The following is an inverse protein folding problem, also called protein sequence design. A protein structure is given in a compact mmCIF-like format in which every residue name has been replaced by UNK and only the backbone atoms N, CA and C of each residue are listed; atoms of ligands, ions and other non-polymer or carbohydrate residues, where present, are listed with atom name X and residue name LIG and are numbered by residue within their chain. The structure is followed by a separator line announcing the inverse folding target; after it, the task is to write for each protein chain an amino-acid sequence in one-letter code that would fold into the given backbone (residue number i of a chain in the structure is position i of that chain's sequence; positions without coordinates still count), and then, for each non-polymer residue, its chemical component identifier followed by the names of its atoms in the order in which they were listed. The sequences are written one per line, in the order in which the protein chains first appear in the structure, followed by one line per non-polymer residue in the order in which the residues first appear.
data_IF_903701548228
#
_entry.id   IF_903701548228
#
_cell.length_a   1.000
_cell.length_b   1.000
_cell.length_c   1.000
_cell.angle_alpha   90.00
_cell.angle_beta   90.00
_cell.angle_gamma   90.00
#
_symmetry.space_group_name_H-M   'P 1'
#
loop_
_entity.id
_entity.type
_entity.pdbx_description
1 polymer ?
#
# COMPACT_ATOMS: atom_id res chain seq x y z
N UNK A 1 48.86 27.05 -47.59
CA UNK A 1 49.88 26.05 -46.80
C UNK A 1 47.92 26.59 -45.24
N UNK A 2 47.45 25.28 -45.30
CA UNK A 2 46.39 25.59 -44.38
C UNK A 2 46.20 25.55 -43.06
N UNK A 3 45.68 26.36 -42.32
CA UNK A 3 45.72 26.30 -40.74
C UNK A 3 44.03 26.63 -40.55
N UNK A 4 43.49 24.86 -40.40
CA UNK A 4 42.39 24.61 -40.62
C UNK A 4 42.03 24.88 -38.96
N UNK A 5 40.68 25.84 -38.94
CA UNK A 5 39.65 25.12 -37.65
C UNK A 5 39.94 25.43 -36.38
N UNK A 6 38.93 26.05 -35.64
CA UNK A 6 38.70 26.23 -33.52
C UNK A 6 38.43 25.16 -33.50
N UNK A 7 39.09 24.73 -32.43
CA UNK A 7 38.53 25.05 -30.86
C UNK A 7 37.91 23.79 -30.32
N UNK A 8 38.27 22.86 -29.56
CA UNK A 8 37.01 22.54 -28.50
C UNK A 8 37.01 20.88 -28.51
N UNK A 9 38.42 20.03 -27.31
CA UNK A 9 37.13 19.34 -26.71
C UNK A 9 36.03 18.52 -26.87
N UNK A 10 36.23 17.28 -27.09
CA UNK A 10 35.17 16.41 -27.09
C UNK A 10 36.07 14.94 -26.14
N UNK A 11 36.42 14.87 -25.19
CA UNK A 11 36.16 14.21 -24.26
C UNK A 11 35.30 14.51 -22.77
N UNK A 12 35.07 15.59 -23.21
CA UNK A 12 33.66 15.69 -21.90
C UNK A 12 32.50 15.64 -21.70
N UNK A 13 31.90 15.39 -22.97
CA UNK A 13 30.07 14.35 -23.26
C UNK A 13 30.41 12.98 -22.84
N UNK A 14 31.25 12.27 -22.79
CA UNK A 14 31.08 10.80 -22.43
C UNK A 14 31.58 10.92 -20.76
N UNK A 15 32.10 11.94 -20.14
CA UNK A 15 31.92 11.94 -18.76
C UNK A 15 30.62 13.05 -18.82
N UNK A 16 30.34 13.98 -19.06
CA UNK A 16 28.96 14.77 -18.98
C UNK A 16 27.84 13.76 -18.58
N UNK A 17 27.27 12.55 -19.82
CA UNK A 17 26.65 11.53 -19.61
C UNK A 17 26.38 10.67 -18.30
N UNK A 18 27.62 10.42 -18.18
CA UNK A 18 27.71 9.35 -16.91
C UNK A 18 27.39 10.19 -15.54
N UNK A 19 27.46 11.60 -15.60
CA UNK A 19 27.72 12.52 -14.90
C UNK A 19 26.14 12.54 -14.69
N UNK A 20 25.31 12.89 -15.68
CA UNK A 20 23.96 13.36 -15.58
C UNK A 20 23.04 12.38 -15.04
N UNK A 21 23.28 10.77 -15.51
CA UNK A 21 22.41 10.06 -14.11
C UNK A 21 22.54 10.12 -13.06
N UNK A 22 23.72 10.65 -12.46
CA UNK A 22 23.92 10.74 -11.11
C UNK A 22 23.29 12.08 -10.41
N UNK A 23 23.05 12.61 -11.64
CA UNK A 23 22.48 14.13 -11.34
C UNK A 23 21.02 14.16 -11.65
N UNK A 24 20.50 13.23 -12.56
CA UNK A 24 18.93 13.06 -12.93
C UNK A 24 18.04 11.51 -12.77
N UNK A 25 18.87 10.20 -12.49
CA UNK A 25 18.16 9.37 -12.26
C UNK A 25 17.82 9.15 -10.40
N UNK A 26 16.37 9.19 -10.33
CA UNK A 26 15.74 9.06 -9.26
C UNK A 26 15.53 7.97 -8.55
N UNK A 27 16.69 7.36 -8.04
CA UNK A 27 16.63 6.01 -7.59
C UNK A 27 15.39 5.60 -6.59
N UNK A 28 14.61 5.09 -7.79
CA UNK A 28 13.21 4.82 -7.83
C UNK A 28 12.68 3.61 -6.83
N UNK A 29 13.78 2.51 -6.70
CA UNK A 29 13.52 0.97 -6.70
C UNK A 29 12.73 0.66 -5.73
N UNK A 30 12.97 1.50 -4.25
CA UNK A 30 12.17 1.12 -3.32
C UNK A 30 10.93 2.02 -2.93
N UNK A 31 11.07 2.88 -3.37
CA UNK A 31 9.57 4.30 -3.13
C UNK A 31 8.52 3.91 -3.84
N UNK A 32 8.13 3.45 -4.79
CA UNK A 32 6.92 3.20 -5.02
C UNK A 32 6.22 1.75 -5.03
N UNK A 33 7.23 0.51 -3.75
CA UNK A 33 6.27 -0.16 -2.89
C UNK A 33 5.62 0.40 -1.94
N UNK A 34 5.92 1.63 -1.32
CA UNK A 34 4.69 2.35 -0.27
C UNK A 34 3.54 2.90 -1.45
N UNK A 35 3.75 3.25 -2.31
CA UNK A 35 2.48 3.56 -3.42
C UNK A 35 1.49 2.49 -3.36
N UNK A 36 1.79 1.26 -2.91
CA UNK A 36 0.57 0.23 -3.09
C UNK A 36 -0.06 0.41 -2.00
N UNK A 37 0.14 0.88 -0.68
CA UNK A 37 -0.45 0.87 0.41
C UNK A 37 -1.96 2.04 -0.05
N UNK A 38 -1.79 2.78 -1.41
CA UNK A 38 -2.65 3.71 -1.62
C UNK A 38 -3.83 2.37 -1.83
N UNK A 39 -3.49 1.19 -2.09
CA UNK A 39 -5.23 0.63 -2.14
C UNK A 39 -5.84 -0.18 -1.17
N UNK A 40 -5.11 -0.28 -0.05
CA UNK A 40 -5.08 -0.63 1.38
C UNK A 40 -6.16 0.62 1.43
N UNK A 41 -5.69 2.11 1.50
CA UNK A 41 -6.79 3.14 1.86
C UNK A 41 -8.06 2.84 0.88
N UNK A 42 -7.93 2.60 -0.10
CA UNK A 42 -9.27 2.57 -1.08
C UNK A 42 -9.75 1.20 0.03
N UNK A 43 -9.20 0.30 0.12
CA UNK A 43 -10.33 -0.37 0.55
C UNK A 43 -11.07 -0.15 1.70
N UNK A 44 -9.95 0.77 2.95
CA UNK A 44 -10.98 1.09 4.47
C UNK A 44 -11.58 2.31 3.83
N UNK A 45 -11.62 2.91 2.74
CA UNK A 45 -13.45 3.86 2.35
C UNK A 45 -14.03 3.00 1.99
N UNK A 46 -14.10 1.75 1.07
CA UNK A 46 -15.08 1.09 0.34
C UNK A 46 -15.53 0.20 1.76
N UNK A 47 -14.63 0.12 2.63
CA UNK A 47 -15.45 -0.89 4.17
C UNK A 47 -16.27 0.45 4.71
N UNK A 48 -15.63 1.38 5.07
CA UNK A 48 -16.16 2.83 6.23
C UNK A 48 -17.98 3.36 4.96
N UNK A 49 -17.61 3.08 3.42
CA UNK A 49 -19.19 3.66 3.14
C UNK A 49 -20.02 2.09 3.14
N UNK A 50 -19.28 1.01 2.88
CA UNK A 50 -20.11 -0.07 3.15
C UNK A 50 -21.24 -0.11 4.69
N UNK A 51 -20.47 0.11 5.79
CA UNK A 51 -20.91 0.53 7.25
C UNK A 51 -21.84 1.62 7.15
N UNK A 52 -21.79 2.26 6.80
CA UNK A 52 -22.48 3.52 6.15
C UNK A 52 -24.21 3.02 5.63
N UNK A 53 -23.80 2.09 4.59
CA UNK A 53 -24.74 1.26 3.89
C UNK A 53 -25.71 0.26 4.54
N UNK A 54 -25.26 -0.49 5.36
CA UNK A 54 -25.37 -1.08 6.16
C UNK A 54 -26.38 -1.33 7.32
N UNK A 55 -26.40 0.14 7.65
CA UNK A 55 -27.06 0.95 8.61
C UNK A 55 -26.34 0.30 10.19
N UNK A 56 -25.25 -0.24 10.26
CA UNK A 56 -24.35 -0.46 11.74
C UNK A 56 -24.44 0.84 12.88
N UNK A 57 -24.90 0.70 13.83
CA UNK A 57 -25.51 1.32 14.61
C UNK A 57 -24.23 2.96 14.63
N UNK A 58 -24.78 4.03 15.12
CA UNK A 58 -23.84 5.21 15.16
C UNK A 58 -22.58 5.28 15.93
N UNK A 59 -22.63 3.97 16.95
CA UNK A 59 -21.68 3.39 17.58
C UNK A 59 -20.45 2.77 17.16
N UNK A 60 -21.41 1.86 15.81
CA UNK A 60 -19.99 1.05 15.34
C UNK A 60 -19.41 1.51 14.04
N UNK A 61 -19.81 3.04 13.70
CA UNK A 61 -19.19 4.03 13.12
C UNK A 61 -17.94 4.66 13.28
N UNK A 62 -17.19 3.62 14.40
CA UNK A 62 -16.27 4.25 14.92
C UNK A 62 -15.08 4.02 13.95
N UNK A 63 -13.59 4.39 14.36
CA UNK A 63 -12.23 4.61 13.67
C UNK A 63 -12.26 2.73 12.86
N UNK A 64 -12.18 2.61 11.54
CA UNK A 64 -12.10 1.34 10.53
C UNK A 64 -10.90 1.16 10.69
N UNK A 65 -10.36 0.46 11.41
CA UNK A 65 -8.90 -0.34 11.91
C UNK A 65 -9.01 -1.75 10.78
N UNK A 66 -7.94 -1.42 9.24
CA UNK A 66 -7.72 -2.31 8.67
C UNK A 66 -6.12 -3.00 8.70
N UNK A 67 -6.25 -4.13 9.25
CA UNK A 67 -4.95 -4.79 8.99
C UNK A 67 -3.95 -4.67 8.23
N UNK A 68 -3.17 -4.49 7.94
CA UNK A 68 -1.91 -5.09 6.69
C UNK A 68 -1.71 -6.55 7.08
N UNK A 69 -2.23 -7.62 6.29
CA UNK A 69 -2.43 -7.51 4.98
C UNK A 69 -3.88 -7.08 4.50
N UNK A 70 -4.51 -6.59 4.08
CA UNK A 70 -5.97 -6.21 4.24
C UNK A 70 -6.93 -7.47 3.05
N UNK A 71 -6.72 -8.55 3.88
CA UNK A 71 -7.12 -9.82 3.06
C UNK A 71 -8.99 -9.67 3.09
N UNK A 72 -9.09 -10.41 2.29
CA UNK A 72 -10.56 -10.39 1.27
C UNK A 72 -11.42 -10.83 2.58
N UNK A 73 -11.25 -12.12 4.05
CA UNK A 73 -11.79 -12.29 5.11
C UNK A 73 -11.73 -11.47 6.01
N UNK A 74 -10.64 -10.56 6.42
CA UNK A 74 -10.48 -9.14 7.18
C UNK A 74 -11.61 -8.32 6.84
N UNK A 75 -11.50 -7.66 5.57
CA UNK A 75 -12.26 -6.67 4.65
C UNK A 75 -13.82 -6.77 4.58
N UNK A 76 -14.35 -8.54 4.93
CA UNK A 76 -15.41 -8.49 5.07
C UNK A 76 -16.00 -8.86 6.15
N UNK A 77 -15.26 -9.67 7.23
CA UNK A 77 -15.84 -9.29 9.21
C UNK A 77 -15.59 -7.85 8.92
N UNK A 78 -14.70 -6.82 8.75
CA UNK A 78 -14.78 -5.55 9.05
C UNK A 78 -16.32 -5.46 8.51
N UNK A 79 -17.25 -5.49 7.95
CA UNK A 79 -18.60 -4.16 7.04
C UNK A 79 -19.31 -4.35 8.52
N UNK A 80 -19.42 -6.08 8.84
CA UNK A 80 -20.18 -6.25 9.68
C UNK A 80 -21.68 -6.14 10.14
N UNK A 81 -21.92 -6.39 8.35
CA UNK A 81 -23.21 -6.86 8.34
C UNK A 81 -24.36 -7.46 9.63
N UNK A 82 -25.21 -7.72 8.81
CA UNK A 82 -26.44 -8.59 9.49
C UNK A 82 -25.93 -9.68 9.67
N UNK A 83 -25.32 -10.39 8.06
CA UNK A 83 -24.42 -11.56 7.76
C UNK A 83 -23.08 -12.08 8.87
N UNK A 84 -22.73 -11.20 8.83
CA UNK A 84 -21.19 -11.39 10.47
C UNK A 84 -21.98 -11.30 11.44
N UNK A 85 -22.71 -10.67 12.01
CA UNK A 85 -23.59 -10.80 13.45
C UNK A 85 -24.07 -12.29 13.79
N UNK A 86 -24.47 -13.03 12.78
CA UNK A 86 -25.77 -14.12 12.83
C UNK A 86 -24.54 -15.22 12.37
N UNK A 87 -23.30 -14.92 12.15
CA UNK A 87 -22.10 -15.88 11.38
C UNK A 87 -21.27 -15.55 13.07
N UNK A 88 -21.17 -15.21 13.88
CA UNK A 88 -20.68 -14.75 14.87
C UNK A 88 -20.47 -15.92 15.80
N UNK A 89 -18.89 -16.30 15.87
CA UNK A 89 -18.61 -17.97 16.38
C UNK A 89 -17.46 -17.35 17.35
N UNK A 90 -18.03 -17.77 19.04
CA UNK A 90 -17.11 -17.59 19.92
C UNK A 90 -16.05 -19.25 20.38
N UNK A 91 -15.18 -18.79 20.28
CA UNK A 91 -13.95 -20.09 20.49
C UNK A 91 -14.71 -20.86 22.28
N UNK A 92 -14.51 -22.10 22.09
CA UNK A 92 -15.11 -22.82 23.32
C UNK A 92 -13.98 -22.96 24.17
N UNK A 93 -13.99 -23.17 25.22
CA UNK A 93 -12.68 -23.93 26.60
C UNK A 93 -12.12 -25.34 25.57
N UNK A 94 -10.53 -25.20 25.61
CA UNK A 94 -10.25 -26.30 25.35
C UNK A 94 -10.14 -25.96 23.39
N UNK A 95 -10.21 -25.21 22.75
CA UNK A 95 -10.46 -25.21 21.51
C UNK A 95 -9.36 -24.23 21.13
N UNK A 96 -8.46 -24.95 19.74
CA UNK A 96 -7.39 -24.23 19.87
C UNK A 96 -7.35 -23.54 18.49
N UNK A 97 -6.65 -22.22 17.87
CA UNK A 97 -6.59 -21.64 16.89
C UNK A 97 -5.80 -22.27 15.77
N UNK A 98 -6.50 -22.35 14.57
CA UNK A 98 -5.61 -23.06 13.41
C UNK A 98 -4.97 -22.29 12.65
N UNK A 99 -5.51 -20.60 12.92
CA UNK A 99 -4.04 -20.31 11.86
C UNK A 99 -4.21 -18.76 13.26
N UNK A 100 -2.45 -18.75 13.32
CA UNK A 100 -2.40 -17.61 14.20
C UNK A 100 -1.55 -16.24 13.25
N UNK A 101 -2.00 -15.33 13.95
CA UNK A 101 -1.09 -14.07 13.23
C UNK A 101 0.40 -14.43 14.00
N UNK A 102 1.07 -14.18 13.19
CA UNK A 102 3.03 -13.34 13.86
C UNK A 102 2.71 -12.20 14.56
N UNK A 103 2.51 -11.90 15.49
CA UNK A 103 2.62 -10.58 15.91
C UNK A 103 4.02 -9.75 16.23
N UNK A 104 3.85 -8.89 15.51
CA UNK A 104 5.39 -8.56 15.64
C UNK A 104 5.38 -7.14 17.19
#
# INVERSE_FOLDING_TARGET
MANSSPVGSEPTRYLELRISRRYSDSGTGERPLFLGASVKFALREAVKASRASAAVDAQAMGVVQVDSPAMAERSRVAVGDWIVQGAKVGAQEGEKRFFVEATA
#
